data_IF_720093257951
#
_entry.id   IF_720093257951
#
_cell.length_a   1.000
_cell.length_b   1.000
_cell.length_c   1.000
_cell.angle_alpha   90.00
_cell.angle_beta   90.00
_cell.angle_gamma   90.00
#
_symmetry.space_group_name_H-M   'P 1'
#
loop_
_entity.id
_entity.type
_entity.pdbx_description
1 polymer ?
#
# COMPACT_ATOMS: atom_id res chain seq x y z
N UNK A 1 21.30 -7.64 -3.05
CA UNK A 1 20.60 -6.70 -2.19
C UNK A 1 20.12 -7.22 -1.06
N UNK A 2 20.20 -7.06 -0.30
CA UNK A 2 20.14 -7.76 1.21
C UNK A 2 18.60 -7.55 1.87
N UNK A 3 17.57 -8.48 1.54
CA UNK A 3 16.70 -7.89 2.39
C UNK A 3 15.93 -7.85 3.72
N UNK A 4 15.64 -6.73 4.36
CA UNK A 4 15.67 -6.37 5.45
C UNK A 4 14.22 -6.32 5.98
N UNK A 5 14.00 -6.41 7.38
CA UNK A 5 12.97 -6.52 7.96
C UNK A 5 12.98 -5.39 8.56
N UNK A 6 11.47 -4.01 7.84
CA UNK A 6 11.35 -3.00 8.77
C UNK A 6 10.07 -2.90 9.68
N UNK A 7 10.16 -2.31 10.29
CA UNK A 7 9.38 -1.93 11.96
C UNK A 7 8.46 -0.40 11.84
N UNK A 8 7.05 -0.77 11.66
CA UNK A 8 6.59 0.57 11.41
C UNK A 8 6.23 1.00 12.61
N UNK A 9 7.08 2.15 13.32
CA UNK A 9 6.68 2.63 14.34
C UNK A 9 5.06 3.62 14.64
N UNK A 10 3.93 3.50 15.65
CA UNK A 10 3.15 4.08 14.85
C UNK A 10 3.01 5.12 16.50
N UNK A 11 2.19 6.09 16.83
CA UNK A 11 1.63 6.50 17.89
C UNK A 11 1.06 6.04 18.75
N UNK A 12 0.90 6.13 19.98
CA UNK A 12 0.27 4.86 20.82
C UNK A 12 -0.85 5.03 20.94
N UNK A 13 -1.50 6.35 20.53
CA UNK A 13 -3.18 6.08 20.44
C UNK A 13 -3.35 6.07 18.75
N UNK A 14 -2.98 5.35 17.75
CA UNK A 14 -3.59 4.89 16.53
C UNK A 14 -2.77 3.43 16.57
N UNK A 15 -3.85 3.05 15.74
CA UNK A 15 -4.14 1.60 15.52
C UNK A 15 -3.44 1.21 14.46
N UNK A 16 -2.73 2.14 13.33
CA UNK A 16 -2.13 2.16 11.97
C UNK A 16 -1.44 3.23 11.32
N UNK A 17 -0.61 3.27 10.59
CA UNK A 17 0.04 4.31 10.08
C UNK A 17 -0.50 4.94 9.00
N UNK A 18 -0.64 6.15 8.63
CA UNK A 18 -1.13 6.76 7.77
C UNK A 18 -0.88 7.92 7.89
N UNK A 19 0.14 8.64 6.50
CA UNK A 19 1.07 9.59 6.58
C UNK A 19 1.32 10.10 4.82
N UNK A 20 0.77 11.57 4.68
CA UNK A 20 1.36 12.21 3.72
C UNK A 20 2.87 12.65 3.62
N UNK A 21 3.70 12.05 2.81
CA UNK A 21 5.27 12.27 2.69
C UNK A 21 5.58 13.13 1.61
N UNK A 22 6.53 14.49 1.80
CA UNK A 22 7.15 14.69 0.60
C UNK A 22 8.66 14.62 1.02
N UNK A 23 9.37 14.16 0.03
CA UNK A 23 11.09 13.44 0.08
C UNK A 23 11.97 13.79 -1.03
N UNK A 24 12.82 14.09 -1.00
CA UNK A 24 14.01 14.07 -1.63
C UNK A 24 13.98 13.12 -3.28
N UNK A 25 13.84 12.43 -2.55
CA UNK A 25 14.02 10.75 -3.10
C UNK A 25 13.44 9.59 -2.79
N UNK A 26 12.60 8.80 -3.37
CA UNK A 26 12.44 7.09 -2.74
C UNK A 26 13.99 6.59 -2.78
N UNK A 27 14.24 6.13 -1.60
CA UNK A 27 15.28 5.76 -1.47
C UNK A 27 15.17 4.13 -0.13
N UNK A 28 14.14 3.62 -0.13
CA UNK A 28 13.82 2.35 0.34
C UNK A 28 14.67 1.18 -0.03
N UNK A 29 15.41 0.75 1.12
CA UNK A 29 15.89 -0.12 0.90
C UNK A 29 14.76 -1.88 0.65
N UNK A 30 15.12 -2.90 0.19
CA UNK A 30 14.99 -3.84 -0.15
C UNK A 30 14.58 -4.45 1.37
N UNK A 31 13.05 -4.67 1.14
CA UNK A 31 12.37 -4.75 2.52
C UNK A 31 10.83 -5.23 2.59
N UNK A 32 10.45 -6.01 3.74
CA UNK A 32 9.48 -6.30 4.16
C UNK A 32 8.82 -5.93 6.05
N UNK A 33 7.17 -6.33 5.94
CA UNK A 33 7.06 -5.87 7.02
C UNK A 33 5.59 -6.75 7.25
N UNK A 34 5.05 -6.61 8.69
CA UNK A 34 4.20 -6.87 8.69
C UNK A 34 2.50 -6.17 8.24
N UNK A 35 2.54 -5.49 7.97
CA UNK A 35 1.72 -4.62 7.55
C UNK A 35 1.19 -4.77 5.83
N UNK A 36 0.14 -4.88 5.79
CA UNK A 36 -0.45 -4.36 4.69
C UNK A 36 0.13 -2.62 3.97
N UNK A 37 0.33 -2.31 2.88
CA UNK A 37 0.55 -1.16 2.58
C UNK A 37 -0.48 -0.63 1.52
N UNK A 38 -1.10 0.78 1.20
CA UNK A 38 -1.41 1.05 0.24
C UNK A 38 -0.73 2.31 0.31
N UNK A 39 0.22 2.63 -0.82
CA UNK A 39 0.79 3.45 -1.76
C UNK A 39 0.65 3.75 -2.74
N UNK A 40 0.40 5.55 -2.69
CA UNK A 40 -0.02 6.25 -3.45
C UNK A 40 1.10 7.40 -4.28
N UNK A 41 1.87 7.46 -5.17
CA UNK A 41 2.78 8.53 -5.69
C UNK A 41 1.45 9.59 -5.79
N UNK A 42 1.90 10.62 -5.48
CA UNK A 42 1.43 12.07 -6.36
C UNK A 42 2.00 12.82 -7.20
N UNK A 43 3.11 12.56 -6.86
CA UNK A 43 4.57 13.28 -7.83
C UNK A 43 5.04 12.51 -7.52
N UNK A 44 5.92 12.14 -8.53
CA UNK A 44 7.39 11.27 -8.50
C UNK A 44 7.10 9.97 -9.53
N UNK A 45 8.15 9.14 -10.23
CA UNK A 45 8.14 8.08 -11.14
C UNK A 45 9.40 7.33 -10.53
N UNK A 46 9.41 6.10 -10.86
CA UNK A 46 11.00 5.20 -10.65
C UNK A 46 10.58 3.91 -11.55
N UNK A 47 11.17 3.22 -10.23
CA UNK A 47 11.19 1.42 -10.82
C UNK A 47 10.54 1.22 -9.38
N UNK A 48 9.63 0.20 -9.38
CA UNK A 48 9.10 -0.40 -8.11
C UNK A 48 9.58 -2.03 -8.23
N UNK A 49 10.10 -2.53 -7.07
CA UNK A 49 10.26 -3.97 -7.41
C UNK A 49 9.35 -4.41 -5.88
N UNK A 50 7.98 -5.72 -6.73
CA UNK A 50 7.42 -6.60 -5.68
C UNK A 50 7.26 -7.93 -5.80
N UNK A 51 7.96 -7.95 -5.17
CA UNK A 51 8.41 -10.12 -5.35
C UNK A 51 9.26 -10.05 -6.29
N UNK A 52 8.94 -10.98 -7.32
CA UNK A 52 9.79 -11.16 -8.75
C UNK A 52 9.62 -10.12 -9.76
N UNK A 53 8.51 -9.37 -9.58
CA UNK A 53 8.66 -8.33 -10.58
C UNK A 53 9.55 -6.94 -10.54
N UNK A 54 9.63 -6.92 -11.65
CA UNK A 54 10.24 -5.18 -11.70
C UNK A 54 9.67 -4.28 -12.71
N UNK A 55 9.09 -3.03 -12.49
CA UNK A 55 8.02 -2.15 -13.37
C UNK A 55 8.39 -0.85 -12.94
N UNK A 56 8.25 -0.27 -14.22
CA UNK A 56 8.03 1.54 -13.97
C UNK A 56 6.91 1.28 -12.80
N UNK A 57 6.83 2.61 -12.26
CA UNK A 57 5.48 3.07 -11.65
C UNK A 57 5.41 4.86 -11.89
N UNK A 58 4.13 5.19 -11.85
CA UNK A 58 3.64 6.52 -12.34
C UNK A 58 3.07 6.96 -11.43
N UNK A 59 3.50 8.92 -11.36
CA UNK A 59 1.96 9.13 -10.37
C UNK A 59 0.48 8.93 -10.70
N UNK A 60 -0.21 8.79 -9.32
CA UNK A 60 -1.34 8.47 -9.31
C UNK A 60 -1.96 6.99 -9.84
N UNK A 61 -0.77 6.30 -9.55
CA UNK A 61 -1.20 4.72 -9.23
C UNK A 61 -0.87 4.18 -7.68
N UNK A 62 -2.08 3.69 -7.89
CA UNK A 62 -2.29 3.25 -6.01
C UNK A 62 -2.17 1.69 -6.24
N UNK A 63 -1.15 1.43 -5.16
CA UNK A 63 -0.30 -0.10 -5.44
C UNK A 63 -1.21 -0.52 -3.56
N UNK A 64 -1.34 -1.97 -3.23
CA UNK A 64 -1.91 -2.36 -2.11
C UNK A 64 -0.51 -3.69 -2.19
N UNK A 65 0.32 -3.71 -1.33
CA UNK A 65 0.97 -4.65 -1.06
C UNK A 65 0.64 -5.54 -0.03
N UNK A 66 0.55 -6.90 0.30
CA UNK A 66 0.03 -7.35 1.40
C UNK A 66 1.18 -7.61 2.09
N UNK A 67 0.87 -8.23 3.33
CA UNK A 67 1.53 -8.63 4.48
C UNK A 67 2.69 -9.71 4.41
N UNK A 68 4.11 -9.20 4.84
CA UNK A 68 5.91 -10.19 4.46
C UNK A 68 5.68 -10.29 2.75
N UNK A 69 4.72 -9.25 2.08
CA UNK A 69 5.01 -9.02 0.84
C UNK A 69 6.88 -8.11 0.72
N UNK A 70 8.03 -7.97 0.22
CA UNK A 70 8.98 -7.85 -0.53
C UNK A 70 9.11 -6.91 -1.31
N UNK A 71 9.40 -5.73 -1.06
CA UNK A 71 9.46 -4.66 -1.82
C UNK A 71 9.90 -3.71 -1.84
N UNK A 72 10.15 -2.57 -3.00
CA UNK A 72 11.14 -1.21 -2.74
C UNK A 72 10.34 -0.49 -4.23
N UNK A 73 10.63 0.75 -3.97
CA UNK A 73 10.17 2.09 -4.34
C UNK A 73 11.67 2.82 -4.56
N UNK A 74 11.97 3.21 -5.77
CA UNK A 74 13.13 3.65 -6.24
C UNK A 74 12.81 4.85 -7.42
N UNK A 75 13.10 6.25 -7.05
CA UNK A 75 13.28 7.23 -8.37
C UNK A 75 14.58 7.08 -9.07
N UNK A 76 14.60 7.20 -10.30
CA UNK A 76 15.77 7.76 -11.08
C UNK A 76 16.52 9.18 -10.44
N UNK A 77 17.75 8.61 -10.37
CA UNK A 77 18.18 9.77 -9.43
C UNK A 77 18.78 10.89 -10.81
N UNK A 78 18.40 11.10 -12.07
CA UNK A 78 18.83 12.32 -12.62
C UNK A 78 17.82 12.85 -12.76
N UNK A 79 16.06 13.09 -12.27
CA UNK A 79 14.96 13.98 -12.26
C UNK A 79 15.56 14.83 -10.90
N UNK A 80 16.94 14.89 -10.20
CA UNK A 80 16.84 15.83 -8.99
C UNK A 80 16.37 17.25 -8.82
N UNK A 81 15.09 17.42 -9.77
CA UNK A 81 14.79 18.69 -9.76
C UNK A 81 13.13 18.86 -8.78
N UNK A 82 12.58 17.19 -8.57
CA UNK A 82 11.39 17.30 -8.31
C UNK A 82 11.28 16.38 -7.07
N UNK A 83 10.74 17.25 -5.85
CA UNK A 83 10.63 15.89 -4.78
C UNK A 83 9.66 15.24 -4.91
N UNK A 84 9.63 13.91 -4.22
CA UNK A 84 8.91 12.91 -4.43
C UNK A 84 7.50 13.56 -3.36
N UNK A 85 6.27 13.48 -3.77
CA UNK A 85 4.97 13.51 -3.05
C UNK A 85 3.96 12.30 -2.76
N UNK A 86 3.88 11.62 -1.75
CA UNK A 86 3.18 10.24 -1.42
C UNK A 86 2.49 9.97 -0.28
N UNK A 87 1.43 8.99 -0.32
CA UNK A 87 0.65 8.90 0.82
C UNK A 87 0.88 6.77 0.71
N UNK A 88 1.65 7.17 2.27
CA UNK A 88 1.46 5.87 2.67
C UNK A 88 0.44 5.43 3.82
N UNK A 89 -0.25 4.33 3.49
CA UNK A 89 -1.14 3.57 4.63
C UNK A 89 -0.76 2.21 5.13
N UNK A 90 0.17 2.06 6.07
CA UNK A 90 0.07 0.79 6.79
C UNK A 90 -0.51 -0.09 8.06
N UNK A 91 -1.51 -0.86 8.01
CA UNK A 91 -2.05 -1.65 8.55
C UNK A 91 -1.97 -2.84 8.90
N UNK A 92 -2.17 -3.59 10.16
CA UNK A 92 -1.37 -4.60 10.56
C UNK A 92 -2.82 -5.48 10.65
N UNK A 93 -2.65 -7.45 9.93
CA UNK A 93 -4.09 -7.92 9.38
C UNK A 93 -4.98 -8.06 10.40
N UNK A 94 -4.26 -7.80 11.95
CA UNK A 94 -5.20 -8.33 13.13
C UNK A 94 -6.65 -7.27 13.08
N UNK A 95 -5.97 -5.52 12.69
CA UNK A 95 -6.90 -4.89 12.71
C UNK A 95 -7.87 -5.01 11.86
N UNK A 96 -7.59 -5.39 10.35
CA UNK A 96 -8.69 -5.70 9.93
C UNK A 96 -9.28 -7.28 9.37
N UNK A 97 -8.82 -8.48 10.03
CA UNK A 97 -9.41 -9.51 10.51
C UNK A 97 -10.36 -9.63 11.18
N UNK A 98 -10.51 -8.87 12.11
CA UNK A 98 -11.28 -8.56 13.27
C UNK A 98 -12.75 -8.19 12.74
N UNK A 99 -12.82 -7.78 11.31
CA UNK A 99 -13.96 -7.26 10.72
C UNK A 99 -14.43 -8.44 9.77
N UNK A 100 -13.56 -9.06 8.86
CA UNK A 100 -13.66 -9.41 7.70
C UNK A 100 -14.11 -11.20 8.00
N UNK A 101 -13.30 -11.53 9.30
CA UNK A 101 -13.52 -13.00 9.43
C UNK A 101 -15.15 -13.05 10.55
N UNK A 102 -15.58 -12.00 11.08
CA UNK A 102 -16.85 -11.62 11.69
C UNK A 102 -18.28 -11.28 10.94
N UNK A 103 -18.00 -10.70 9.75
CA UNK A 103 -18.75 -10.14 9.16
C UNK A 103 -18.76 -10.23 7.52
N UNK A 104 -19.84 -10.89 7.43
CA UNK A 104 -19.71 -11.79 5.86
C UNK A 104 -20.04 -10.17 4.78
N UNK A 105 -20.71 -9.05 5.02
CA UNK A 105 -20.47 -8.11 4.08
C UNK A 105 -18.87 -7.70 3.89
N UNK A 106 -17.96 -7.77 4.22
CA UNK A 106 -16.98 -7.86 4.40
C UNK A 106 -15.94 -8.81 3.41
N UNK A 107 -16.04 -10.18 3.28
CA UNK A 107 -15.91 -11.02 1.92
C UNK A 107 -15.23 -10.24 0.82
N UNK A 108 -15.64 -9.06 0.34
CA UNK A 108 -15.24 -8.84 -0.66
C UNK A 108 -13.57 -8.40 -0.58
N UNK A 109 -13.60 -7.61 0.81
CA UNK A 109 -12.13 -7.16 1.46
C UNK A 109 -11.31 -8.39 1.42
N UNK A 110 -11.41 -9.33 1.98
CA UNK A 110 -10.94 -10.81 2.63
C UNK A 110 -10.35 -11.08 1.18
N UNK A 111 -11.31 -11.79 0.23
CA UNK A 111 -10.66 -12.06 -1.08
C UNK A 111 -9.57 -10.76 -1.67
N UNK A 112 -9.98 -9.73 -1.61
CA UNK A 112 -8.73 -8.52 -2.50
C UNK A 112 -7.49 -8.35 -1.27
N UNK A 113 -7.44 -8.82 -0.08
CA UNK A 113 -6.71 -8.80 0.89
C UNK A 113 -5.68 -10.47 0.39
N UNK A 114 -6.28 -11.68 0.06
CA UNK A 114 -5.81 -12.65 0.33
C UNK A 114 -5.11 -12.63 -1.14
N UNK A 115 -5.75 -12.01 -2.04
CA UNK A 115 -4.73 -11.39 -3.81
C UNK A 115 -3.64 -10.83 -3.39
N UNK A 116 -3.39 -9.44 -2.41
CA UNK A 116 -2.97 -8.73 -2.08
C UNK A 116 -1.38 -9.17 -1.67
N UNK A 117 -1.09 -9.99 -1.35
CA UNK A 117 -0.19 -10.98 -1.25
C UNK A 117 0.93 -11.24 -2.37
N UNK A 118 0.71 -10.58 -4.05
CA UNK A 118 1.16 -10.79 -4.83
C UNK A 118 1.50 -9.57 -5.25
N UNK A 119 0.77 -8.06 -4.69
CA UNK A 119 0.85 -7.06 -4.63
C UNK A 119 -0.38 -6.69 -5.99
N UNK A 120 -0.89 -5.48 -5.33
CA UNK A 120 -2.04 -5.18 -6.46
C UNK A 120 -2.19 -3.89 -6.85
N UNK A 121 -2.17 -3.79 -8.44
CA UNK A 121 -2.37 -2.44 -8.79
C UNK A 121 -3.31 -2.10 -9.33
N UNK A 122 -3.87 -0.83 -8.63
CA UNK A 122 -5.52 -0.32 -9.40
C UNK A 122 -5.04 1.01 -10.44
N UNK A 123 -5.82 0.59 -11.47
CA UNK A 123 -5.51 1.43 -12.60
C UNK A 123 -5.53 2.76 -12.59
N UNK A 124 -4.86 3.97 -13.29
CA UNK A 124 -4.92 5.16 -12.87
C UNK A 124 -5.91 6.12 -12.51
N UNK A 125 -7.34 5.75 -13.38
CA UNK A 125 -8.71 6.24 -13.37
C UNK A 125 -9.35 6.02 -11.96
N UNK A 126 -9.30 4.75 -11.43
CA UNK A 126 -10.08 4.68 -10.23
C UNK A 126 -8.93 5.30 -9.06
N UNK A 127 -7.98 4.68 -9.19
CA UNK A 127 -6.79 5.34 -8.08
C UNK A 127 -6.99 6.76 -7.91
N UNK A 128 -7.21 7.67 -9.09
CA UNK A 128 -7.51 9.07 -8.97
C UNK A 128 -8.53 9.56 -8.32
N UNK A 129 -10.00 8.83 -8.69
CA UNK A 129 -10.93 9.06 -7.87
C UNK A 129 -11.04 8.51 -6.06
N UNK A 130 -9.91 7.47 -5.60
CA UNK A 130 -9.68 7.26 -4.43
C UNK A 130 -8.64 8.42 -3.80
N UNK A 131 -8.18 9.14 -4.37
CA UNK A 131 -7.12 10.17 -3.76
C UNK A 131 -7.49 10.90 -2.53
N UNK A 132 -9.01 11.52 -2.60
CA UNK A 132 -9.81 12.15 -1.52
C UNK A 132 -9.79 11.09 -0.42
N UNK A 133 -10.25 10.15 -0.97
CA UNK A 133 -10.60 8.93 0.41
C UNK A 133 -9.40 8.75 1.49
N UNK A 134 -8.48 8.17 0.50
CA UNK A 134 -6.71 8.19 1.35
C UNK A 134 -6.34 9.07 2.07
N UNK A 135 -6.42 10.73 1.15
CA UNK A 135 -5.84 11.69 1.64
C UNK A 135 -6.58 11.94 3.20
N UNK A 136 -7.94 11.81 3.22
CA UNK A 136 -8.70 12.18 4.58
C UNK A 136 -7.94 11.03 5.35
N UNK A 137 -8.09 9.80 5.03
CA UNK A 137 -7.53 9.09 6.34
C UNK A 137 -6.29 9.87 7.02
N UNK A 138 -5.59 10.10 6.39
CA UNK A 138 -4.31 11.02 7.34
C UNK A 138 -4.78 12.10 7.83
N UNK A 139 -5.74 12.66 7.61
CA UNK A 139 -6.15 13.76 8.50
C UNK A 139 -7.11 13.53 9.66
N UNK A 140 -7.87 12.18 9.49
CA UNK A 140 -9.04 11.89 10.49
C UNK A 140 -8.35 11.41 11.56
N UNK A 141 -8.84 11.54 12.88
CA UNK A 141 -8.55 10.97 14.03
C UNK A 141 -9.53 10.09 15.04
N UNK A 142 -9.52 9.00 15.85
CA UNK A 142 -10.03 8.35 16.71
C UNK A 142 -10.41 7.48 15.51
N UNK A 143 -11.81 6.76 16.18
CA UNK A 143 -13.00 6.38 15.26
C UNK A 143 -13.00 6.57 13.71
N UNK A 144 -13.40 7.53 13.61
CA UNK A 144 -13.77 8.12 12.11
C UNK A 144 -12.27 7.86 11.33
N UNK A 145 -11.07 7.82 11.37
CA UNK A 145 -10.20 7.27 10.86
C UNK A 145 -10.24 5.36 10.49
N UNK A 146 -10.47 5.24 11.16
CA UNK A 146 -10.78 3.14 11.35
C UNK A 146 -11.94 3.32 10.28
N UNK A 147 -12.75 4.21 10.53
CA UNK A 147 -14.30 3.68 9.58
C UNK A 147 -13.90 4.30 7.84
N UNK A 148 -13.10 5.41 7.87
CA UNK A 148 -12.69 5.85 6.70
C UNK A 148 -11.91 5.15 5.86
N UNK A 149 -11.12 4.01 6.55
CA UNK A 149 -10.00 2.77 6.49
C UNK A 149 -11.10 1.70 5.78
N UNK A 150 -11.73 1.83 6.20
CA UNK A 150 -12.85 0.29 6.30
C UNK A 150 -13.52 1.20 4.85
N UNK A 151 -14.10 2.14 4.71
CA UNK A 151 -15.20 2.91 3.52
C UNK A 151 -13.85 2.72 2.14
N UNK A 152 -12.66 2.78 2.52
CA UNK A 152 -11.67 2.96 1.25
C UNK A 152 -11.46 1.48 0.95
N UNK A 153 -11.28 0.59 1.93
CA UNK A 153 -11.61 -0.66 1.40
C UNK A 153 -12.32 -1.53 1.18
N UNK A 154 -13.83 -1.33 1.44
CA UNK A 154 -14.83 -1.66 0.32
C UNK A 154 -14.96 -0.82 -0.60
N UNK A 155 -14.76 0.19 -1.21
CA UNK A 155 -14.52 1.31 -2.83
C UNK A 155 -13.31 0.35 -3.26
N UNK A 156 -12.23 -0.05 -3.13
CA UNK A 156 -10.99 -0.80 -3.59
C UNK A 156 -11.44 -2.43 -4.09
N UNK A 157 -12.37 -3.46 -3.13
CA UNK A 157 -12.36 -4.43 -3.31
C UNK A 157 -13.42 -4.58 -4.21
N UNK A 158 -14.29 -3.65 -4.53
CA UNK A 158 -15.30 -3.42 -6.08
C UNK A 158 -14.57 -2.92 -6.86
N UNK A 159 -13.59 -2.59 -7.23
CA UNK A 159 -12.61 -2.47 -8.81
C UNK A 159 -12.17 -3.50 -9.14
N UNK A 160 -12.54 -3.58 -10.46
CA UNK A 160 -12.75 -4.97 -11.16
C UNK A 160 -11.15 -4.47 -11.78
N UNK A 161 -10.66 -3.54 -12.41
CA UNK A 161 -9.53 -3.22 -13.32
C UNK A 161 -8.06 -2.77 -12.21
N UNK A 162 -8.06 -4.42 -11.80
CA UNK A 162 -6.47 -4.55 -10.90
C UNK A 162 -5.80 -5.68 -11.33
N UNK A 163 -4.69 -5.76 -11.34
CA UNK A 163 -3.63 -6.45 -11.67
C UNK A 163 -2.68 -6.85 -10.67
N UNK A 164 -2.55 -8.02 -10.63
CA UNK A 164 -1.33 -8.70 -9.31
C UNK A 164 0.14 -8.11 -10.26
N UNK A 165 0.98 -8.07 -8.91
CA UNK A 165 2.33 -7.77 -9.43
C UNK A 165 3.32 -8.84 -9.79
N UNK A 166 3.59 -9.41 -8.38
CA UNK A 166 4.36 -10.72 -8.70
C UNK A 166 3.53 -11.60 -9.30
N UNK A 167 4.80 -12.68 -9.96
CA UNK A 167 3.88 -14.12 -10.44
C UNK A 167 2.82 -15.13 -9.49
N UNK A 168 1.95 -15.81 -10.14
CA UNK A 168 1.22 -17.09 -9.31
C UNK A 168 2.14 -17.45 -8.24
N UNK A 169 3.23 -18.11 -8.84
CA UNK A 169 4.43 -18.81 -8.11
C UNK A 169 5.25 -18.41 -7.08
N UNK A 170 5.06 -16.86 -6.56
CA UNK A 170 5.82 -16.05 -5.91
C UNK A 170 5.24 -16.64 -4.64
N UNK A 171 6.22 -16.95 -3.87
CA UNK A 171 6.30 -16.98 -2.24
C UNK A 171 7.17 -16.38 -1.72
N UNK A 172 6.73 -15.70 -0.63
CA UNK A 172 7.98 -15.02 -0.09
C UNK A 172 8.48 -15.76 1.03
N UNK A 173 9.99 -16.23 0.57
CA UNK A 173 10.79 -16.69 1.63
C UNK A 173 11.15 -15.84 2.61
N UNK A 174 10.67 -15.68 3.51
CA UNK A 174 11.11 -15.02 5.15
C UNK A 174 11.65 -16.12 6.02
N UNK A 175 13.31 -16.08 5.33
CA UNK A 175 14.24 -17.25 6.39
C UNK A 175 14.16 -16.57 7.80
#
# INVERSE_FOLDING_TARGET
MQLKYSITENDENQSFFAERKTIPYFGVDWHYHEEYELLYPIIGTGVRIVGDSMEYFNENELVLLGSQLPHLFKNEINDSSREVDYIVIKFKPYIINAFVDNFPEFYKIKQMLEIARRGLIFESMDSYLLLKDITRICELRGADRIIQLLKTLVKLSNINQRRCLASENFYPTTG
#
